data_IF_996352051350
#
_entry.id   IF_996352051350
#
_cell.length_a   1.000
_cell.length_b   1.000
_cell.length_c   1.000
_cell.angle_alpha   90.00
_cell.angle_beta   90.00
_cell.angle_gamma   90.00
#
_symmetry.space_group_name_H-M   'P 1'
#
loop_
_entity.id
_entity.type
_entity.pdbx_description
1 polymer ?
#
# COMPACT_ATOMS: atom_id res chain seq x y z
N UNK A 1 -12.01 14.36 14.77
CA UNK A 1 -12.42 14.90 13.76
C UNK A 1 -13.21 13.29 13.92
N UNK A 2 -14.73 13.01 13.40
CA UNK A 2 -15.34 11.84 13.47
C UNK A 2 -15.35 11.21 11.80
N UNK A 3 -15.38 11.77 11.24
CA UNK A 3 -15.59 11.32 9.60
C UNK A 3 -13.95 10.43 9.17
N UNK A 4 -12.63 10.79 9.55
CA UNK A 4 -11.70 10.36 9.59
C UNK A 4 -11.53 8.78 10.39
N UNK A 5 -12.58 8.94 11.22
CA UNK A 5 -12.19 7.45 12.27
C UNK A 5 -13.50 6.78 11.50
N UNK A 6 -14.64 7.10 10.67
CA UNK A 6 -15.59 5.99 9.96
C UNK A 6 -15.08 5.80 8.70
N UNK A 7 -13.94 6.53 8.02
CA UNK A 7 -13.41 5.77 6.74
C UNK A 7 -12.45 4.81 7.48
N UNK A 8 -11.42 5.31 8.67
CA UNK A 8 -10.72 4.22 8.90
C UNK A 8 -11.03 2.46 9.16
N UNK A 9 -12.35 3.17 9.64
CA UNK A 9 -13.08 2.02 9.57
C UNK A 9 -13.67 1.15 8.15
N UNK A 10 -14.26 2.11 7.41
CA UNK A 10 -14.80 1.38 6.22
C UNK A 10 -13.07 0.81 5.01
N UNK A 11 -12.39 1.71 5.43
CA UNK A 11 -11.06 1.16 4.91
C UNK A 11 -10.58 -0.27 5.32
N UNK A 12 -10.50 -0.49 6.68
CA UNK A 12 -10.16 -1.94 7.43
C UNK A 12 -11.23 -3.07 6.51
N UNK A 13 -12.64 -2.47 6.34
CA UNK A 13 -13.44 -3.84 5.62
C UNK A 13 -13.21 -4.14 4.72
N UNK A 14 -12.61 -2.92 3.68
CA UNK A 14 -12.34 -3.47 2.27
C UNK A 14 -11.44 -3.90 2.18
N UNK A 15 -10.11 -4.24 2.85
CA UNK A 15 -9.38 -5.14 2.92
C UNK A 15 -8.96 -5.82 3.50
N UNK A 16 -9.64 -6.45 4.75
CA UNK A 16 -10.12 -7.22 5.45
C UNK A 16 -11.15 -8.16 4.93
N UNK A 17 -10.88 -10.21 4.26
CA UNK A 17 -11.88 -10.85 3.61
C UNK A 17 -12.74 -11.31 4.78
N UNK A 18 -13.82 -10.56 5.61
CA UNK A 18 -14.47 -11.82 6.61
C UNK A 18 -15.22 -12.99 6.00
N UNK A 19 -14.91 -14.09 6.77
CA UNK A 19 -16.09 -15.30 6.09
C UNK A 19 -17.08 -14.70 6.68
N UNK A 20 -17.50 -14.60 7.53
CA UNK A 20 -18.57 -14.14 8.68
C UNK A 20 -19.22 -13.19 9.65
N UNK A 21 -20.08 -12.47 9.88
CA UNK A 21 -20.53 -11.44 10.37
C UNK A 21 -19.78 -11.37 12.22
N UNK A 22 -19.61 -12.37 12.78
CA UNK A 22 -19.09 -12.90 13.37
C UNK A 22 -17.65 -11.95 13.84
N UNK A 23 -16.81 -12.66 12.79
CA UNK A 23 -15.22 -12.30 12.49
C UNK A 23 -14.76 -10.72 12.38
N UNK A 24 -16.52 -9.84 11.79
CA UNK A 24 -16.23 -8.56 11.56
C UNK A 24 -16.39 -8.18 12.70
N UNK A 25 -17.73 -8.33 13.29
CA UNK A 25 -18.04 -7.37 14.67
C UNK A 25 -17.04 -7.85 15.74
N UNK A 26 -16.07 -8.72 15.89
CA UNK A 26 -14.97 -9.43 16.61
C UNK A 26 -13.70 -8.55 16.24
N UNK A 27 -13.42 -8.41 14.98
CA UNK A 27 -12.27 -7.08 14.62
C UNK A 27 -12.74 -5.70 14.76
N UNK A 28 -13.65 -5.44 14.08
CA UNK A 28 -13.88 -4.05 14.22
C UNK A 28 -13.74 -3.83 15.84
N UNK A 29 -14.29 -4.92 16.60
CA UNK A 29 -14.34 -3.98 17.91
C UNK A 29 -13.17 -4.19 18.82
N UNK A 30 -12.08 -4.68 18.11
CA UNK A 30 -10.60 -5.27 18.33
C UNK A 30 -9.67 -3.66 18.03
N UNK A 31 -10.20 -3.61 16.77
CA UNK A 31 -9.70 -2.18 16.20
C UNK A 31 -9.79 -1.03 16.60
N UNK A 32 -11.67 -0.92 17.25
CA UNK A 32 -11.70 0.22 18.12
C UNK A 32 -11.04 0.45 19.67
N UNK A 33 -10.43 -0.75 20.03
CA UNK A 33 -9.25 -0.79 21.11
C UNK A 33 -8.06 -0.32 20.80
N UNK A 34 -7.14 -0.41 19.50
CA UNK A 34 -6.22 0.36 18.62
C UNK A 34 -6.05 -1.16 18.28
N UNK A 35 -5.91 -2.54 18.21
CA UNK A 35 -5.47 -3.40 18.30
C UNK A 35 -5.72 -3.76 16.26
N UNK A 36 -5.01 -3.48 15.82
CA UNK A 36 -4.90 -4.20 14.24
C UNK A 36 -3.77 -4.95 13.93
N UNK A 37 -4.84 -6.33 13.70
CA UNK A 37 -4.39 -7.64 12.71
C UNK A 37 -2.37 -7.56 12.09
N UNK A 38 -1.96 -8.33 13.05
CA UNK A 38 -0.60 -7.90 12.50
C UNK A 38 0.17 -8.62 11.45
N UNK A 39 -0.92 -9.42 10.67
CA UNK A 39 -1.03 -9.56 9.48
C UNK A 39 -1.16 -8.90 8.02
N UNK A 40 -2.41 -7.80 8.84
CA UNK A 40 -2.41 -6.61 7.87
C UNK A 40 -1.16 -5.85 7.66
N UNK A 41 -0.09 -5.54 8.25
CA UNK A 41 1.29 -4.94 8.66
C UNK A 41 1.79 -5.54 7.65
N UNK A 42 1.72 -6.76 7.42
CA UNK A 42 2.75 -8.10 6.56
C UNK A 42 2.55 -7.75 5.45
N UNK A 43 0.92 -7.79 4.56
CA UNK A 43 0.67 -7.97 3.51
C UNK A 43 0.46 -6.59 3.04
N UNK A 44 -0.34 -5.46 3.45
CA UNK A 44 -0.30 -4.46 3.18
C UNK A 44 -0.19 -2.86 3.96
N UNK A 45 1.50 -3.22 4.41
CA UNK A 45 2.20 -2.22 5.15
C UNK A 45 1.35 -1.21 5.81
N UNK A 46 1.37 -0.08 4.00
CA UNK A 46 1.02 1.84 4.26
C UNK A 46 -0.30 1.61 4.48
N UNK A 47 -1.12 0.20 4.50
CA UNK A 47 -2.86 0.50 4.89
C UNK A 47 -3.40 0.60 5.99
N UNK A 48 -2.09 -0.24 6.80
CA UNK A 48 -2.05 -1.16 8.01
C UNK A 48 -2.06 0.43 8.95
N UNK A 49 -0.95 1.36 8.20
CA UNK A 49 -0.34 2.45 8.92
C UNK A 49 -1.33 3.35 8.97
N UNK A 50 -2.24 3.91 7.92
CA UNK A 50 -3.27 4.44 7.37
C UNK A 50 -3.91 4.15 8.32
N UNK A 51 -5.12 2.85 8.31
CA UNK A 51 -5.96 2.63 9.48
C UNK A 51 -5.86 3.15 10.75
N UNK A 52 -4.40 2.54 11.15
CA UNK A 52 -3.88 2.82 12.59
C UNK A 52 -4.20 4.67 12.56
N UNK A 53 -3.59 5.59 11.75
CA UNK A 53 -3.55 6.90 11.72
C UNK A 53 -5.28 7.12 12.28
N UNK A 54 -6.18 6.81 11.29
CA UNK A 54 -7.20 7.17 11.24
C UNK A 54 -8.45 6.93 11.93
N UNK A 55 -7.76 5.64 13.37
CA UNK A 55 -9.05 5.01 13.78
C UNK A 55 -8.34 5.34 15.41
N UNK A 56 -7.41 6.10 15.63
CA UNK A 56 -6.80 6.47 17.06
C UNK A 56 -7.81 7.10 18.01
N UNK A 57 -7.55 7.10 18.75
CA UNK A 57 -8.58 7.50 20.59
C UNK A 57 -8.86 9.35 20.27
N UNK A 58 -7.08 9.75 20.11
CA UNK A 58 -7.67 11.02 20.41
C UNK A 58 -7.94 11.95 18.83
N UNK A 59 -9.23 12.55 18.71
CA UNK A 59 -9.68 12.75 17.33
C UNK A 59 -8.54 14.03 16.84
N UNK A 60 -7.86 14.72 17.26
CA UNK A 60 -6.49 15.99 17.43
C UNK A 60 -5.11 14.69 16.47
N UNK A 61 -5.27 13.80 16.83
CA UNK A 61 -4.03 13.16 15.81
C UNK A 61 -4.13 12.82 14.78
N UNK A 62 -5.55 12.48 14.41
CA UNK A 62 -6.17 11.98 13.13
C UNK A 62 -5.58 12.51 12.43
N UNK A 63 -5.35 12.22 10.94
CA UNK A 63 -4.74 13.12 9.59
C UNK A 63 -6.31 13.90 8.78
N UNK A 64 -5.94 14.95 8.73
CA UNK A 64 -7.23 16.04 7.82
C UNK A 64 -7.14 15.22 6.40
N UNK A 65 -8.70 15.27 5.91
CA UNK A 65 -8.35 14.62 4.49
C UNK A 65 -7.54 15.00 3.25
N UNK A 66 -6.74 16.65 3.58
CA UNK A 66 -5.63 17.01 2.78
C UNK A 66 -4.42 16.25 2.84
N UNK A 67 -4.11 15.94 4.26
CA UNK A 67 -3.08 15.55 4.65
C UNK A 67 -3.17 13.71 3.86
N UNK A 68 -4.30 13.02 4.34
CA UNK A 68 -4.81 11.63 4.12
C UNK A 68 -4.23 11.49 2.18
N UNK A 69 -4.51 12.50 1.18
CA UNK A 69 -4.76 12.51 0.08
C UNK A 69 -3.35 12.40 -0.81
N UNK A 70 -2.64 13.87 0.63
CA UNK A 70 -1.21 13.68 -0.24
C UNK A 70 -0.72 12.06 0.33
N UNK A 71 -0.84 11.79 1.16
CA UNK A 71 0.17 10.42 1.95
C UNK A 71 -0.05 9.36 0.34
N UNK A 72 -1.60 8.82 0.05
CA UNK A 72 -2.11 8.09 -0.96
C UNK A 72 -1.18 8.57 -1.92
N UNK A 73 -1.02 9.63 -2.77
CA UNK A 73 -0.49 10.19 -4.01
C UNK A 73 1.18 10.17 -4.10
N UNK A 74 1.27 10.22 -2.99
CA UNK A 74 3.41 10.35 -2.55
C UNK A 74 3.68 8.64 -2.82
N UNK A 75 2.52 7.86 -2.28
CA UNK A 75 3.00 6.34 -2.25
C UNK A 75 2.81 5.69 -3.55
N UNK A 76 1.63 6.22 -4.36
CA UNK A 76 1.85 5.63 -5.36
C UNK A 76 2.60 6.42 -6.81
N UNK A 77 3.02 7.66 -6.41
CA UNK A 77 4.37 8.54 -7.28
C UNK A 77 5.32 7.85 -7.02
N UNK A 78 5.88 6.93 -5.87
CA UNK A 78 6.95 6.58 -6.12
C UNK A 78 7.41 5.02 -5.93
N UNK A 79 5.97 4.48 -6.44
CA UNK A 79 6.06 3.07 -6.64
C UNK A 79 6.03 3.10 -8.49
N UNK A 80 5.34 3.87 -8.89
CA UNK A 80 5.63 4.37 -10.59
C UNK A 80 7.38 4.60 -10.55
N UNK A 81 7.60 5.57 -10.26
CA UNK A 81 9.10 5.99 -10.12
C UNK A 81 10.40 5.17 -10.24
N UNK A 82 9.51 4.46 -9.20
CA UNK A 82 10.90 3.51 -8.82
C UNK A 82 10.94 2.09 -9.70
N UNK A 83 9.83 1.65 -10.39
CA UNK A 83 9.81 0.83 -11.71
C UNK A 83 10.08 1.54 -12.75
N UNK A 84 9.64 2.54 -13.00
CA UNK A 84 10.09 3.56 -14.11
C UNK A 84 12.03 2.99 -14.26
N UNK A 85 12.45 3.67 -13.39
CA UNK A 85 13.90 3.11 -12.91
C UNK A 85 14.76 1.97 -13.66
N UNK A 86 13.84 1.43 -12.63
CA UNK A 86 14.13 0.10 -13.11
C UNK A 86 13.96 -0.51 -14.20
N UNK A 87 13.05 -0.19 -15.00
CA UNK A 87 12.53 -0.36 -16.83
C UNK A 87 13.86 0.00 -17.67
N UNK A 88 14.10 1.26 -17.19
CA UNK A 88 15.32 2.24 -18.03
C UNK A 88 16.76 1.40 -17.91
N UNK A 89 16.75 1.17 -16.43
CA UNK A 89 18.05 0.05 -16.45
C UNK A 89 18.59 -1.23 -17.15
N UNK A 90 16.98 -1.85 -17.39
CA UNK A 90 16.56 -2.83 -17.83
C UNK A 90 17.37 -2.92 -19.17
N UNK A 91 16.44 -1.99 -19.70
CA UNK A 91 16.30 -1.70 -21.49
C UNK A 91 18.03 -1.27 -21.86
N UNK A 92 19.18 -0.63 -21.04
CA UNK A 92 20.77 -0.50 -21.67
C UNK A 92 20.76 -1.87 -21.46
N UNK A 93 20.70 -2.43 -20.22
CA UNK A 93 20.96 -4.34 -20.01
C UNK A 93 20.98 -4.66 -21.37
N UNK A 94 19.72 -4.85 -21.69
CA UNK A 94 18.77 -5.64 -23.03
C UNK A 94 19.51 -4.98 -24.07
N UNK A 95 19.71 -3.81 -24.92
CA UNK A 95 20.84 -3.23 -25.66
C UNK A 95 21.90 -3.17 -25.74
N UNK A 96 22.72 -3.21 -24.54
CA UNK A 96 23.76 -3.84 -24.46
C UNK A 96 24.33 -5.59 -24.71
N UNK A 97 23.09 -6.15 -24.30
CA UNK A 97 23.26 -8.13 -24.48
C UNK A 97 23.02 -8.14 -26.18
N UNK A 98 22.07 -7.49 -26.76
CA UNK A 98 21.83 -7.44 -28.05
C UNK A 98 22.91 -7.13 -29.33
N UNK A 99 23.90 -6.00 -28.53
CA UNK A 99 25.06 -5.80 -29.08
C UNK A 99 25.68 -6.20 -29.34
N UNK A 100 26.20 -6.90 -28.23
CA UNK A 100 27.24 -8.27 -27.93
C UNK A 100 27.15 -9.24 -28.38
N UNK A 101 25.78 -10.18 -28.39
CA UNK A 101 25.41 -11.11 -29.69
C UNK A 101 25.03 -10.66 -31.35
N UNK A 102 25.23 -9.40 -31.37
CA UNK A 102 25.21 -8.99 -32.80
C UNK A 102 26.55 -9.01 -32.85
N UNK A 103 27.46 -8.89 -31.92
CA UNK A 103 29.02 -8.96 -32.45
C UNK A 103 29.77 -10.47 -32.30
N UNK A 104 28.79 -11.25 -31.87
CA UNK A 104 29.79 -12.79 -31.77
C UNK A 104 28.62 -13.73 -32.51
N UNK A 105 28.05 -13.03 -33.76
CA UNK A 105 27.17 -13.91 -34.73
C UNK A 105 26.34 -14.51 -33.89
N UNK A 106 25.76 -14.36 -33.18
CA UNK A 106 24.73 -15.23 -32.79
C UNK A 106 23.51 -14.87 -33.04
N UNK A 107 23.08 -14.83 -34.25
CA UNK A 107 21.64 -14.88 -34.83
C UNK A 107 20.53 -16.01 -34.25
N UNK A 108 19.79 -15.25 -33.55
CA UNK A 108 18.19 -15.99 -33.01
C UNK A 108 17.48 -15.96 -31.66
N UNK A 109 17.36 -14.99 -31.35
CA UNK A 109 15.34 -14.93 -30.95
C UNK A 109 14.40 -13.87 -32.08
#
# INVERSE_FOLDING_TARGET
QSDMYSLGIVLFELVENFRTDMERVEYITELRKGHIPSKLFVTHPELAQMIRSLVVKNPDLRPDTTTLLHTLKSTETQEIEQLKMQLAEKEEEISHLRELLTMHGIKGI
#
